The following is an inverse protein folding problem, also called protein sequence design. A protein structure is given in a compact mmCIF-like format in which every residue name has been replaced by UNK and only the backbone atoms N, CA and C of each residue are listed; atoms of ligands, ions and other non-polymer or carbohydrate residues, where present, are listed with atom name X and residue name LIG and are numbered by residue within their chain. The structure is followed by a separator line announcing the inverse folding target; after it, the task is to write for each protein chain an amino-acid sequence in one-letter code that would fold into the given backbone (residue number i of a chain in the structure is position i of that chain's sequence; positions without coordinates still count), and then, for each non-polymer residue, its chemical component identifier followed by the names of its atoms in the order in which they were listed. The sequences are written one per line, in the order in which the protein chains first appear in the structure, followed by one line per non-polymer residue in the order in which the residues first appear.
data_IF_907450541635
#
_entry.id   IF_907450541635
#
_cell.length_a   1.000
_cell.length_b   1.000
_cell.length_c   1.000
_cell.angle_alpha   90.00
_cell.angle_beta   90.00
_cell.angle_gamma   90.00
#
_symmetry.space_group_name_H-M   'P 1'
#
loop_
_entity.id
_entity.type
_entity.pdbx_description
1 polymer ?
#
# COMPACT_ATOMS: atom_id res chain seq x y z
N UNK A 1 -13.03 79.58 -3.21
CA UNK A 1 -14.50 79.03 -3.48
C UNK A 1 -14.79 77.98 -2.86
N UNK A 2 -15.53 78.00 -1.57
CA UNK A 2 -17.01 77.82 -1.49
C UNK A 2 -17.53 77.09 -2.35
N UNK A 3 -18.32 75.85 -2.46
CA UNK A 3 -19.01 75.42 -0.97
C UNK A 3 -18.79 74.02 -0.74
N UNK A 4 -18.78 73.40 0.38
CA UNK A 4 -20.25 73.46 1.87
C UNK A 4 -21.71 72.65 0.88
N UNK A 5 -21.96 72.19 1.79
CA UNK A 5 -22.77 71.27 2.88
C UNK A 5 -23.73 70.56 2.30
N UNK A 6 -24.15 69.61 2.94
CA UNK A 6 -24.68 69.69 4.11
C UNK A 6 -25.51 67.95 4.57
N UNK A 7 -25.03 67.45 5.88
CA UNK A 7 -25.52 67.32 7.12
C UNK A 7 -26.58 66.03 7.48
N UNK A 8 -26.97 65.13 7.74
CA UNK A 8 -26.49 64.76 9.37
C UNK A 8 -27.28 64.35 10.13
N UNK A 9 -26.95 63.91 11.41
CA UNK A 9 -27.65 63.50 12.97
C UNK A 9 -27.56 61.78 12.81
N UNK A 10 -27.42 61.30 13.45
CA UNK A 10 -27.12 61.79 15.10
C UNK A 10 -27.52 61.14 16.48
N UNK A 11 -26.76 61.03 17.54
CA UNK A 11 -27.41 60.46 19.09
C UNK A 11 -27.12 58.83 18.95
N UNK A 12 -25.71 58.62 20.05
CA UNK A 12 -25.71 58.50 21.49
C UNK A 12 -27.02 56.77 21.61
N UNK A 13 -26.35 56.02 22.67
CA UNK A 13 -25.24 55.86 23.54
C UNK A 13 -25.03 54.77 24.15
N UNK A 14 -24.23 54.31 25.52
CA UNK A 14 -24.57 53.62 26.35
C UNK A 14 -24.27 52.05 25.83
N UNK A 15 -23.15 51.56 26.76
CA UNK A 15 -22.46 50.53 26.84
C UNK A 15 -23.28 49.86 27.94
N UNK A 16 -23.75 48.42 28.10
CA UNK A 16 -23.07 47.63 29.63
C UNK A 16 -22.35 46.65 28.97
N UNK A 17 -21.34 45.78 30.10
CA UNK A 17 -21.55 45.46 30.78
C UNK A 17 -21.19 44.07 30.55
N UNK A 18 -19.92 43.15 31.42
CA UNK A 18 -19.46 42.13 30.52
C UNK A 18 -20.53 40.83 30.98
N UNK A 19 -20.55 39.65 30.29
CA UNK A 19 -20.80 38.23 30.75
C UNK A 19 -19.87 37.65 30.72
N UNK A 20 -18.49 36.99 31.42
CA UNK A 20 -17.76 35.86 31.23
C UNK A 20 -19.04 34.89 31.01
N UNK A 21 -18.83 33.50 29.93
CA UNK A 21 -19.10 32.37 30.53
C UNK A 21 -18.01 31.41 30.25
N UNK A 22 -17.47 30.75 31.27
CA UNK A 22 -16.89 29.99 31.27
C UNK A 22 -17.18 28.78 31.06
N UNK A 23 -16.82 27.54 29.48
CA UNK A 23 -16.59 26.29 29.71
C UNK A 23 -15.83 25.78 28.98
N UNK A 24 -14.88 25.55 29.03
CA UNK A 24 -14.44 24.24 30.31
C UNK A 24 -15.06 23.00 29.24
N UNK A 25 -13.76 22.32 29.00
CA UNK A 25 -14.08 20.40 28.40
C UNK A 25 -14.42 20.19 27.25
N UNK A 26 -13.46 19.32 26.39
CA UNK A 26 -12.94 18.09 26.74
C UNK A 26 -11.32 18.19 25.59
N UNK A 27 -10.43 17.99 25.68
CA UNK A 27 -9.49 17.58 25.09
C UNK A 27 -9.44 15.72 26.14
N UNK A 28 -9.50 14.64 24.56
CA UNK A 28 -9.32 13.22 25.26
C UNK A 28 -7.39 13.36 25.84
N UNK A 29 -7.51 13.05 27.18
CA UNK A 29 -6.46 12.85 28.01
C UNK A 29 -6.13 11.27 27.73
N UNK A 30 -4.76 11.35 27.10
CA UNK A 30 -3.75 9.89 26.78
C UNK A 30 -4.00 9.35 28.91
N UNK A 31 -4.48 8.65 28.96
CA UNK A 31 -3.98 7.76 30.21
C UNK A 31 -2.90 6.74 29.96
N UNK A 32 -1.95 7.27 30.77
CA UNK A 32 -0.95 6.32 30.96
C UNK A 32 -1.06 6.05 32.11
N UNK A 33 -1.40 4.57 32.32
CA UNK A 33 -1.08 4.24 33.55
C UNK A 33 -0.25 2.58 33.43
N UNK A 34 0.81 3.22 33.91
CA UNK A 34 1.98 2.65 34.54
C UNK A 34 1.48 1.81 35.91
N UNK A 35 1.63 0.43 35.98
CA UNK A 35 1.62 0.06 37.19
C UNK A 35 1.71 -2.01 37.32
N UNK A 36 2.97 -2.45 36.73
CA UNK A 36 3.09 -3.80 37.68
C UNK A 36 2.42 -5.34 37.59
N UNK A 37 2.78 -5.70 37.56
CA UNK A 37 3.19 -7.39 37.28
C UNK A 37 2.25 -8.10 38.26
N UNK A 38 1.62 -9.13 37.70
CA UNK A 38 1.06 -10.23 38.69
C UNK A 38 0.96 -11.32 37.57
N UNK A 39 1.91 -12.78 37.38
CA UNK A 39 1.97 -13.85 36.36
C UNK A 39 0.68 -14.39 36.99
N UNK A 40 -0.12 -14.37 35.59
CA UNK A 40 -1.42 -15.45 36.10
C UNK A 40 -1.34 -16.16 34.64
N UNK A 41 -0.67 -17.40 34.54
CA UNK A 41 -1.01 -18.42 34.00
C UNK A 41 -3.35 -18.36 32.66
N UNK A 42 -2.62 -17.83 31.81
CA UNK A 42 -4.11 -18.12 31.40
C UNK A 42 -4.49 -19.74 30.82
N UNK A 43 -6.14 -20.05 31.46
CA UNK A 43 -5.93 -21.50 31.30
C UNK A 43 -7.29 -21.79 30.38
N UNK A 44 -7.25 -23.02 29.42
CA UNK A 44 -8.20 -23.36 29.08
C UNK A 44 -9.25 -23.08 28.97
N UNK A 45 -10.08 -22.69 28.00
CA UNK A 45 -11.68 -23.16 28.04
C UNK A 45 -11.90 -24.23 27.14
N UNK A 46 -11.72 -25.43 27.72
CA UNK A 46 -12.65 -26.25 27.09
C UNK A 46 -14.61 -26.15 26.77
N UNK A 47 -14.60 -26.04 25.93
CA UNK A 47 -15.93 -26.47 24.90
C UNK A 47 -16.06 -28.04 24.16
N UNK A 48 -15.89 -28.93 25.07
CA UNK A 48 -16.71 -30.35 24.74
C UNK A 48 -18.06 -30.17 23.63
N UNK A 49 -17.85 -30.34 23.16
CA UNK A 49 -18.93 -31.08 22.08
C UNK A 49 -18.48 -31.72 21.11
N UNK A 50 -18.12 -33.11 21.39
CA UNK A 50 -17.99 -33.97 20.67
C UNK A 50 -18.29 -34.54 18.83
N UNK A 51 -17.68 -34.54 18.26
CA UNK A 51 -18.05 -35.06 16.87
C UNK A 51 -16.01 -35.58 16.24
N UNK A 52 -16.09 -36.61 15.67
CA UNK A 52 -14.81 -37.00 14.86
C UNK A 52 -13.74 -36.41 15.67
N UNK A 53 -12.58 -37.99 15.80
CA UNK A 53 -11.31 -38.02 15.72
C UNK A 53 -10.64 -37.02 14.69
N UNK A 54 -10.80 -36.23 13.83
CA UNK A 54 -9.66 -35.28 13.16
C UNK A 54 -8.63 -34.89 13.76
N UNK A 55 -7.34 -35.41 13.58
CA UNK A 55 -6.52 -34.64 14.16
C UNK A 55 -6.38 -33.10 14.21
N UNK A 56 -6.36 -32.43 14.92
CA UNK A 56 -6.67 -31.29 15.03
C UNK A 56 -5.12 -30.41 14.59
N UNK A 57 -4.60 -30.12 13.37
CA UNK A 57 -3.70 -29.50 12.34
C UNK A 57 -3.17 -28.76 13.44
N UNK A 58 -2.19 -28.87 14.18
CA UNK A 58 -0.78 -27.77 14.74
C UNK A 58 0.06 -26.86 13.63
N UNK A 59 -0.18 -25.75 13.58
CA UNK A 59 0.66 -24.99 13.08
C UNK A 59 2.32 -24.84 13.77
N UNK A 60 2.96 -24.72 12.98
CA UNK A 60 4.51 -24.63 13.68
C UNK A 60 4.68 -22.94 13.00
N UNK A 61 4.39 -22.57 11.93
CA UNK A 61 4.31 -21.06 11.22
C UNK A 61 3.08 -20.92 10.89
N UNK A 62 2.41 -19.89 10.36
CA UNK A 62 1.42 -18.85 10.01
C UNK A 62 1.84 -17.72 8.84
N UNK A 63 1.17 -17.59 8.57
CA UNK A 63 1.33 -15.96 7.90
C UNK A 63 0.06 -16.18 6.68
N UNK A 64 0.29 -14.25 6.32
CA UNK A 64 -0.89 -13.91 5.47
C UNK A 64 -0.15 -13.92 3.86
N UNK A 65 -1.00 -13.98 3.37
CA UNK A 65 -0.65 -14.37 1.19
C UNK A 65 -1.67 -13.76 0.41
N UNK A 66 -1.19 -13.05 -0.64
CA UNK A 66 -1.60 -12.83 -1.81
C UNK A 66 -1.16 -12.80 -2.98
N UNK A 67 -1.77 -13.75 -4.02
CA UNK A 67 -1.33 -14.04 -5.20
C UNK A 67 -2.40 -13.94 -6.21
N UNK A 68 -1.63 -13.05 -6.85
CA UNK A 68 -2.15 -12.34 -8.13
C UNK A 68 -1.87 -12.53 -9.21
N UNK A 69 -2.84 -13.35 -10.29
CA UNK A 69 -2.18 -13.66 -11.34
C UNK A 69 -2.93 -13.87 -12.56
N UNK A 70 -2.84 -13.54 -13.69
CA UNK A 70 -3.45 -12.97 -14.81
C UNK A 70 -4.94 -12.49 -13.57
N UNK A 71 -4.02 -10.99 -13.69
CA UNK A 71 -4.95 -9.94 -13.28
C UNK A 71 -6.08 -10.09 -12.73
N UNK A 72 -6.34 -11.20 -12.03
CA UNK A 72 -7.39 -11.69 -10.97
C UNK A 72 -6.64 -12.12 -9.55
N UNK A 73 -7.11 -11.83 -8.42
CA UNK A 73 -6.69 -12.65 -7.29
C UNK A 73 -6.90 -14.05 -7.04
N UNK A 74 -5.82 -14.73 -6.59
CA UNK A 74 -6.40 -16.63 -6.77
C UNK A 74 -6.95 -16.35 -5.65
N UNK A 75 -8.39 -17.46 -5.83
CA UNK A 75 -8.79 -17.77 -4.62
C UNK A 75 -8.29 -19.13 -4.42
N UNK A 76 -7.53 -18.97 -3.14
CA UNK A 76 -6.77 -20.01 -3.15
C UNK A 76 -6.90 -21.39 -2.06
N UNK A 77 -8.47 -21.33 -1.69
CA UNK A 77 -9.57 -22.06 -0.60
C UNK A 77 -9.22 -23.27 -1.73
N UNK A 78 -9.81 -23.20 -2.49
CA UNK A 78 -9.63 -25.22 -3.35
C UNK A 78 -8.69 -25.89 -3.67
N UNK A 79 -7.28 -25.21 -3.69
CA UNK A 79 -6.12 -25.72 -3.47
C UNK A 79 -6.17 -26.31 -2.11
N UNK A 80 -6.28 -25.81 -1.02
CA UNK A 80 -6.59 -26.45 0.11
C UNK A 80 -6.87 -27.81 0.63
N UNK A 81 -8.13 -27.77 0.14
CA UNK A 81 -8.78 -29.22 0.45
C UNK A 81 -8.64 -30.44 -0.11
N UNK A 82 -7.35 -30.06 -1.62
CA UNK A 82 -6.71 -31.21 -2.02
C UNK A 82 -5.81 -31.82 -1.31
N UNK A 83 -4.88 -31.01 -0.45
CA UNK A 83 -3.67 -31.53 0.12
C UNK A 83 -4.09 -31.67 1.43
N UNK A 84 -4.63 -32.51 2.13
CA UNK A 84 -5.11 -33.22 3.06
C UNK A 84 -3.73 -33.80 3.95
N UNK A 85 -3.30 -33.94 3.47
CA UNK A 85 -1.54 -34.52 4.04
C UNK A 85 -0.47 -33.77 4.30
N UNK A 86 -0.55 -32.93 3.40
CA UNK A 86 1.21 -31.29 3.43
C UNK A 86 1.51 -30.77 4.08
N UNK A 87 2.47 -30.60 4.64
CA UNK A 87 3.11 -29.72 5.36
C UNK A 87 2.48 -28.43 5.26
N UNK A 88 2.34 -28.18 4.35
CA UNK A 88 1.80 -26.58 3.97
C UNK A 88 0.29 -26.60 3.70
N UNK A 89 -0.66 -25.65 4.57
CA UNK A 89 -2.44 -25.46 3.66
C UNK A 89 -2.95 -24.30 3.99
N UNK A 90 -3.57 -23.87 3.58
CA UNK A 90 -4.85 -22.50 3.79
C UNK A 90 -5.73 -22.95 4.96
N UNK A 91 -5.82 -21.98 5.75
CA UNK A 91 -7.36 -22.40 6.89
C UNK A 91 -8.46 -21.42 6.55
N UNK A 92 -8.10 -20.04 5.83
CA UNK A 92 -9.02 -18.98 5.78
C UNK A 92 -8.66 -18.20 4.39
N UNK A 93 -9.47 -18.17 3.48
CA UNK A 93 -9.31 -17.66 2.24
C UNK A 93 -10.43 -16.28 1.88
N UNK A 94 -10.47 -16.08 2.92
CA UNK A 94 -11.63 -14.37 2.32
C UNK A 94 -10.55 -13.61 2.12
N UNK A 95 -10.40 -12.43 2.17
CA UNK A 95 -9.75 -11.56 1.06
C UNK A 95 -7.91 -11.86 1.32
N UNK A 96 -8.35 -12.48 2.30
CA UNK A 96 -6.29 -12.46 2.43
C UNK A 96 -6.44 -13.89 2.68
N UNK A 97 -5.80 -14.80 2.42
CA UNK A 97 -5.35 -15.98 2.50
C UNK A 97 -4.17 -16.69 3.80
N UNK A 98 -4.88 -17.13 4.91
CA UNK A 98 -4.26 -17.33 5.93
C UNK A 98 -3.39 -18.90 5.67
N UNK A 99 -1.95 -18.66 5.28
CA UNK A 99 -1.20 -19.75 4.82
C UNK A 99 -0.51 -20.53 5.76
N UNK A 100 -0.30 -21.84 6.59
CA UNK A 100 0.16 -22.68 7.58
C UNK A 100 0.84 -23.32 7.46
N UNK A 101 1.90 -23.77 7.95
CA UNK A 101 2.87 -24.93 7.73
C UNK A 101 3.47 -25.94 8.87
N UNK A 102 3.58 -26.84 8.82
CA UNK A 102 3.90 -27.65 10.07
C UNK A 102 5.33 -27.45 10.47
N UNK A 103 5.92 -28.58 11.48
CA UNK A 103 7.71 -27.93 11.70
C UNK A 103 8.13 -28.26 11.04
N UNK A 104 7.88 -28.84 10.00
CA UNK A 104 8.67 -29.04 8.34
C UNK A 104 9.43 -27.67 7.81
N UNK A 105 10.28 -27.33 7.46
CA UNK A 105 10.65 -26.29 6.66
C UNK A 105 10.09 -26.37 5.15
N UNK A 106 9.00 -25.92 5.12
CA UNK A 106 8.35 -25.38 3.59
C UNK A 106 9.06 -24.03 2.91
N UNK A 107 9.37 -24.05 1.90
CA UNK A 107 10.17 -22.68 0.90
C UNK A 107 8.77 -22.75 0.20
N UNK A 108 8.94 -21.15 0.40
CA UNK A 108 8.16 -20.06 -0.77
C UNK A 108 7.49 -21.12 -2.12
N UNK A 109 8.47 -21.42 -2.71
CA UNK A 109 8.26 -21.93 -3.65
C UNK A 109 7.61 -23.52 -3.88
N UNK A 110 7.94 -24.12 -2.39
CA UNK A 110 7.12 -25.40 -2.46
C UNK A 110 5.50 -25.55 -2.09
N UNK A 111 5.15 -24.36 -1.10
CA UNK A 111 4.36 -23.58 -0.40
C UNK A 111 3.24 -23.42 -2.49
N UNK A 112 3.68 -22.42 -2.88
CA UNK A 112 3.21 -21.71 -4.29
C UNK A 112 2.64 -22.70 -4.94
N UNK A 113 3.23 -24.01 -5.07
CA UNK A 113 3.51 -25.34 -5.87
C UNK A 113 1.79 -25.76 -5.74
N UNK A 114 1.83 -26.28 -4.20
CA UNK A 114 0.23 -26.35 -3.81
C UNK A 114 -0.90 -25.40 -4.06
N UNK A 115 -0.84 -24.44 -4.61
CA UNK A 115 -1.54 -23.36 -5.02
C UNK A 115 -1.42 -23.31 -6.80
N UNK A 116 -0.76 -23.75 -7.55
CA UNK A 116 -0.98 -24.15 -8.43
C UNK A 116 -0.33 -23.00 -9.66
N UNK A 117 0.59 -22.41 -8.57
CA UNK A 117 1.42 -21.43 -9.28
C UNK A 117 3.09 -21.26 -8.55
N UNK A 118 4.08 -22.06 -9.72
CA UNK A 118 5.10 -22.53 -9.68
C UNK A 118 5.57 -21.15 -10.22
N UNK A 119 6.80 -20.76 -9.29
CA UNK A 119 7.94 -19.38 -9.27
C UNK A 119 9.24 -20.35 -9.77
N UNK A 120 9.42 -19.99 -10.91
CA UNK A 120 11.29 -20.32 -11.43
C UNK A 120 12.34 -19.41 -11.41
N UNK A 121 13.32 -19.18 -12.02
CA UNK A 121 14.37 -18.55 -12.52
C UNK A 121 13.77 -17.88 -13.55
N UNK A 122 12.82 -18.05 -14.70
CA UNK A 122 12.11 -17.08 -15.33
C UNK A 122 10.93 -16.36 -15.89
N UNK A 123 10.71 -16.48 -14.16
CA UNK A 123 9.06 -16.03 -13.89
C UNK A 123 8.18 -16.94 -12.84
N UNK A 124 6.98 -16.40 -13.19
CA UNK A 124 5.98 -17.33 -12.73
C UNK A 124 5.26 -17.94 -13.39
N UNK A 125 4.67 -19.43 -13.34
CA UNK A 125 3.97 -20.53 -14.04
C UNK A 125 2.50 -20.45 -13.56
N UNK A 126 1.86 -20.41 -14.21
CA UNK A 126 0.34 -20.33 -13.86
C UNK A 126 -0.52 -20.97 -14.92
N UNK A 127 -1.54 -21.85 -14.60
CA UNK A 127 -2.78 -22.22 -15.69
C UNK A 127 -1.86 -22.90 -17.21
N UNK A 128 -0.70 -23.25 -17.12
CA UNK A 128 0.24 -23.05 -18.43
C UNK A 128 0.42 -21.81 -19.27
N UNK A 129 0.61 -20.81 -18.72
CA UNK A 129 0.91 -19.61 -18.95
C UNK A 129 2.43 -19.40 -17.86
N UNK A 130 3.23 -18.82 -18.86
CA UNK A 130 4.51 -18.10 -17.74
C UNK A 130 4.61 -16.69 -18.24
N UNK A 131 4.54 -15.58 -17.35
CA UNK A 131 4.88 -14.65 -16.83
C UNK A 131 6.45 -13.90 -16.88
N UNK A 132 6.57 -13.27 -17.91
CA UNK A 132 8.46 -12.75 -17.19
C UNK A 132 8.13 -11.54 -17.15
N UNK A 133 9.02 -11.04 -16.04
CA UNK A 133 9.36 -9.27 -15.84
C UNK A 133 10.64 -8.69 -17.25
N UNK A 134 11.04 -9.92 -18.21
CA UNK A 134 11.73 -9.50 -19.13
C UNK A 134 10.83 -8.83 -20.54
N UNK A 135 9.32 -9.23 -20.24
CA UNK A 135 8.39 -9.11 -21.34
C UNK A 135 7.76 -7.83 -20.57
N UNK A 136 7.98 -6.78 -21.95
CA UNK A 136 7.35 -5.05 -21.78
C UNK A 136 5.59 -5.79 -21.57
N UNK A 137 5.47 -4.73 -20.43
CA UNK A 137 3.89 -4.71 -20.12
C UNK A 137 3.39 -5.66 -19.14
N UNK A 138 4.91 -6.38 -18.37
CA UNK A 138 4.52 -7.75 -17.31
C UNK A 138 5.10 -7.28 -16.37
N UNK A 139 4.19 -7.15 -14.92
CA UNK A 139 4.73 -7.22 -14.00
C UNK A 139 4.90 -8.81 -12.86
N UNK A 140 6.05 -8.70 -12.57
CA UNK A 140 6.54 -9.96 -11.86
C UNK A 140 7.05 -9.46 -10.89
N UNK A 141 6.30 -10.37 -9.73
CA UNK A 141 6.95 -9.96 -8.19
C UNK A 141 6.82 -10.65 -7.01
N UNK A 142 7.86 -11.77 -6.23
CA UNK A 142 7.72 -12.70 -5.13
C UNK A 142 8.22 -11.80 -4.24
N UNK A 143 7.90 -11.32 -2.83
CA UNK A 143 8.04 -10.75 -1.65
C UNK A 143 7.97 -11.23 -0.62
N UNK A 144 8.50 -10.86 0.64
CA UNK A 144 8.29 -11.18 1.76
C UNK A 144 8.74 -10.42 2.46
N UNK A 145 7.25 -9.64 3.27
CA UNK A 145 7.43 -8.67 4.43
C UNK A 145 8.23 -7.10 3.73
N UNK A 146 7.67 -7.17 2.20
CA UNK A 146 8.05 -6.24 1.37
C UNK A 146 9.47 -6.40 0.53
N UNK A 147 10.13 -6.99 1.06
CA UNK A 147 11.70 -7.83 0.56
C UNK A 147 11.61 -8.79 -0.37
N UNK A 148 12.46 -8.66 -1.71
CA UNK A 148 12.32 -9.81 -2.87
C UNK A 148 13.16 -10.81 -2.42
N UNK A 149 12.61 -12.01 -2.39
CA UNK A 149 13.05 -13.30 -2.10
C UNK A 149 13.59 -13.90 -3.46
N UNK A 150 14.95 -15.16 -3.23
CA UNK A 150 14.71 -16.48 -4.21
C UNK A 150 13.54 -17.85 -3.28
N UNK A 151 12.14 -17.54 -3.89
CA UNK A 151 11.30 -18.58 -3.55
C UNK A 151 11.59 -20.22 -3.28
N UNK A 152 13.01 -20.76 -4.19
CA UNK A 152 13.44 -21.93 -4.16
C UNK A 152 14.26 -22.07 -2.71
N UNK A 153 15.12 -20.78 -2.20
CA UNK A 153 15.68 -20.82 -0.94
C UNK A 153 15.14 -20.10 0.25
N UNK A 154 13.96 -19.57 -0.30
CA UNK A 154 13.32 -18.64 1.30
C UNK A 154 12.05 -19.85 2.15
N UNK A 155 12.55 -20.08 3.06
CA UNK A 155 11.78 -21.16 4.26
C UNK A 155 10.62 -19.83 4.88
N UNK A 156 9.19 -20.36 4.45
CA UNK A 156 8.45 -19.41 5.46
C UNK A 156 8.56 -19.69 6.75
N UNK A 157 8.42 -18.28 7.42
CA UNK A 157 8.81 -18.02 8.72
C UNK A 157 7.49 -16.98 9.71
N UNK A 158 7.11 -17.92 10.71
CA UNK A 158 5.90 -17.16 11.88
C UNK A 158 6.00 -15.68 11.36
N UNK A 159 4.51 -15.45 10.59
CA UNK A 159 4.02 -13.99 10.94
C UNK A 159 4.62 -13.50 9.37
N UNK A 160 5.13 -14.23 8.22
CA UNK A 160 5.48 -13.57 7.05
C UNK A 160 3.73 -13.43 6.41
N UNK A 161 4.49 -11.90 5.90
CA UNK A 161 3.23 -11.83 4.46
C UNK A 161 3.99 -11.87 3.58
N UNK A 162 3.34 -12.91 2.46
CA UNK A 162 3.69 -13.58 1.14
C UNK A 162 3.17 -12.94 0.05
N UNK A 163 3.49 -11.39 -0.29
CA UNK A 163 2.64 -11.41 -2.01
C UNK A 163 3.44 -11.39 -3.30
N UNK A 164 2.93 -11.99 -3.97
CA UNK A 164 2.67 -12.66 -5.48
C UNK A 164 1.97 -11.58 -6.49
N UNK A 165 2.79 -11.50 -7.49
CA UNK A 165 2.09 -10.93 -8.53
C UNK A 165 2.87 -11.36 -9.98
N UNK A 166 1.63 -11.55 -10.61
CA UNK A 166 1.94 -11.90 -12.03
C UNK A 166 0.98 -11.13 -13.02
N UNK A 167 1.24 -9.66 -13.34
CA UNK A 167 0.16 -9.01 -14.84
C UNK A 167 0.53 -8.92 -15.68
N UNK A 168 -0.12 -8.90 -17.11
CA UNK A 168 0.09 -8.36 -18.01
C UNK A 168 -0.41 -6.67 -18.67
N UNK A 169 -0.18 -6.52 -18.82
CA UNK A 169 -1.32 -4.95 -19.55
C UNK A 169 -1.30 -5.39 -21.00
N UNK A 170 -2.96 -4.77 -21.63
CA UNK A 170 -3.87 -4.19 -20.87
C UNK A 170 -3.87 -5.15 -19.85
N UNK A 171 -4.98 -4.33 -19.07
CA UNK A 171 -5.73 -5.39 -17.50
C UNK A 171 -6.95 -5.37 -18.10
N UNK A 172 -7.61 -6.70 -17.81
CA UNK A 172 -8.47 -6.94 -18.18
C UNK A 172 -9.42 -6.30 -17.08
N UNK A 173 -9.00 -5.52 -15.44
CA UNK A 173 -9.78 -5.15 -14.80
C UNK A 173 -9.23 -3.30 -15.44
N UNK A 174 -9.93 -2.66 -14.45
CA UNK A 174 -9.53 -0.85 -14.82
C UNK A 174 -8.83 -0.83 -13.72
N UNK A 175 -7.73 0.20 -13.59
CA UNK A 175 -7.10 0.86 -13.18
C UNK A 175 -7.70 1.34 -12.31
N UNK A 176 -7.79 1.74 -10.44
CA UNK A 176 -6.82 1.03 -9.81
C UNK A 176 -7.15 -0.23 -9.37
N UNK A 177 -8.54 -1.51 -9.80
CA UNK A 177 -8.99 -2.48 -9.45
C UNK A 177 -10.04 -2.26 -8.02
N UNK A 178 -10.21 -3.45 -7.80
CA UNK A 178 -10.89 -3.86 -6.73
C UNK A 178 -10.40 -3.09 -5.41
N UNK A 179 -11.32 -2.33 -4.34
CA UNK A 179 -10.40 -1.41 -3.20
C UNK A 179 -10.51 -2.97 -2.55
N UNK A 180 -9.13 -2.80 -1.62
CA UNK A 180 -8.75 -4.28 -0.57
C UNK A 180 -9.02 -3.29 0.94
N UNK A 181 -9.62 -3.67 1.86
CA UNK A 181 -9.94 -3.26 2.84
C UNK A 181 -8.67 -2.45 3.78
N UNK A 182 -8.48 -1.80 4.72
CA UNK A 182 -7.39 -1.95 5.42
C UNK A 182 -6.65 -2.69 6.22
N UNK A 183 -7.53 -3.41 7.05
CA UNK A 183 -7.80 -4.80 7.70
C UNK A 183 -6.46 -5.63 6.79
N UNK A 184 -7.10 -5.68 5.46
CA UNK A 184 -6.27 -6.60 4.61
C UNK A 184 -5.06 -6.70 4.60
N UNK A 185 -3.98 -7.21 3.53
CA UNK A 185 -3.29 -7.23 3.46
C UNK A 185 -2.81 -6.64 2.43
N UNK A 186 -2.48 -5.79 1.87
CA UNK A 186 -2.39 -4.28 1.04
C UNK A 186 -0.76 -4.22 0.71
N UNK A 187 -0.54 -3.12 -0.18
CA UNK A 187 0.77 -3.24 -0.39
C UNK A 187 1.31 -1.96 -0.25
N UNK A 188 2.49 -1.58 0.57
CA UNK A 188 2.82 -0.32 1.05
C UNK A 188 4.50 -0.18 0.26
N UNK A 189 5.01 0.94 0.56
CA UNK A 189 6.25 1.26 0.18
C UNK A 189 6.52 3.04 0.10
N UNK A 190 7.67 3.19 -0.75
CA UNK A 190 7.96 4.79 -0.33
C UNK A 190 8.34 5.85 -1.69
N UNK A 191 7.83 6.56 -1.70
CA UNK A 191 8.21 7.95 -2.94
C UNK A 191 9.33 8.43 -2.88
N UNK A 192 10.25 9.04 -3.55
CA UNK A 192 11.65 9.85 -3.28
C UNK A 192 11.26 11.00 -4.42
N UNK A 193 10.26 11.85 -4.47
CA UNK A 193 9.77 13.12 -5.55
C UNK A 193 10.99 14.35 -5.29
N UNK A 194 11.84 14.62 -6.76
CA UNK A 194 12.78 16.24 -6.50
C UNK A 194 12.19 16.97 -7.34
N UNK A 195 12.17 18.02 -7.41
CA UNK A 195 12.05 19.22 -8.50
C UNK A 195 12.90 20.20 -8.25
N UNK A 196 13.80 20.00 -9.16
CA UNK A 196 14.87 20.77 -9.28
C UNK A 196 15.48 20.89 -8.24
N UNK A 197 16.41 19.34 -7.49
CA UNK A 197 16.77 19.24 -6.34
C UNK A 197 16.14 19.42 -4.88
N UNK A 198 15.05 20.31 -4.97
CA UNK A 198 14.04 20.31 -4.11
C UNK A 198 13.01 18.77 -3.49
N UNK A 199 13.34 18.15 -2.37
CA UNK A 199 12.20 17.08 -1.96
C UNK A 199 10.94 17.69 -1.88
N UNK A 200 10.25 17.03 -2.49
CA UNK A 200 8.83 16.91 -2.06
C UNK A 200 8.46 16.51 -0.50
N UNK A 201 7.70 16.82 -0.27
CA UNK A 201 7.37 16.46 1.41
C UNK A 201 6.04 15.93 1.51
N UNK A 202 5.74 14.62 1.48
CA UNK A 202 4.37 14.41 1.11
C UNK A 202 3.67 13.53 2.65
N UNK A 203 4.77 14.23 3.71
CA UNK A 203 3.61 14.27 5.37
C UNK A 203 3.29 15.39 5.31
N UNK A 204 2.37 16.08 4.09
CA UNK A 204 1.31 17.11 4.00
C UNK A 204 0.27 16.50 4.21
N UNK A 205 -1.09 17.41 5.04
CA UNK A 205 -2.30 17.04 5.50
C UNK A 205 -2.51 16.73 4.24
N UNK A 206 -2.66 16.77 2.86
CA UNK A 206 -3.07 17.32 1.51
C UNK A 206 -2.49 16.19 0.85
N UNK A 207 -1.90 14.97 1.24
CA UNK A 207 -1.02 13.54 0.68
C UNK A 207 -1.61 12.65 1.41
N UNK A 208 -2.01 12.63 2.54
CA UNK A 208 -2.04 12.05 3.97
C UNK A 208 -3.65 11.35 4.22
N UNK A 209 -4.50 11.88 3.14
CA UNK A 209 -5.82 11.70 3.52
C UNK A 209 -6.55 10.81 3.20
N UNK A 210 -6.71 9.49 3.54
CA UNK A 210 -7.46 8.40 2.71
C UNK A 210 -9.00 9.00 1.95
N UNK A 211 -9.26 9.95 2.55
CA UNK A 211 -10.62 10.59 2.17
C UNK A 211 -10.63 11.60 0.76
N UNK A 212 -9.75 11.46 0.18
CA UNK A 212 -8.91 12.30 -1.30
C UNK A 212 -9.00 10.92 -2.12
N UNK A 213 -8.63 9.44 -1.85
CA UNK A 213 -8.95 8.46 -2.46
C UNK A 213 -8.75 7.47 -1.99
N UNK A 214 -9.73 6.11 -1.92
CA UNK A 214 -10.06 5.05 -0.90
C UNK A 214 -8.61 4.13 -1.65
N UNK A 215 -7.77 4.25 -2.41
CA UNK A 215 -6.96 3.15 -3.42
C UNK A 215 -5.62 3.30 -3.34
N UNK A 216 -5.47 4.90 -3.15
CA UNK A 216 -3.75 5.47 -2.64
C UNK A 216 -3.65 6.59 -1.84
N UNK A 217 -2.74 6.54 -0.92
CA UNK A 217 -2.76 7.65 -0.03
C UNK A 217 -0.74 7.34 0.71
N UNK A 218 -0.64 8.17 1.17
CA UNK A 218 0.43 8.59 2.03
C UNK A 218 0.17 8.08 3.67
N UNK A 219 0.78 7.88 4.71
CA UNK A 219 0.27 7.42 6.10
C UNK A 219 1.90 7.58 6.54
N UNK A 220 2.17 8.29 7.54
CA UNK A 220 3.27 8.45 8.64
C UNK A 220 3.90 10.14 8.78
N UNK A 221 4.97 10.20 9.46
CA UNK A 221 5.66 11.08 10.00
C UNK A 221 6.33 11.55 8.47
N UNK A 222 7.57 11.72 9.38
CA UNK A 222 8.93 12.10 8.66
C UNK A 222 9.31 11.65 6.98
N UNK A 223 8.85 10.58 7.33
CA UNK A 223 9.13 9.34 6.13
C UNK A 223 7.96 8.82 5.65
N UNK A 224 7.04 9.23 5.18
CA UNK A 224 5.53 8.67 5.18
C UNK A 224 6.18 7.62 4.19
N UNK A 225 5.14 6.58 4.28
CA UNK A 225 4.48 5.43 3.30
C UNK A 225 3.55 5.65 2.44
N UNK A 226 3.31 5.20 1.42
CA UNK A 226 1.95 5.05 0.40
C UNK A 226 1.54 3.24 1.12
N UNK A 227 0.27 3.81 0.64
CA UNK A 227 -0.37 2.45 0.94
C UNK A 227 -1.29 2.24 -0.55
N UNK A 228 -1.45 1.10 -0.90
CA UNK A 228 -2.28 1.21 -2.06
C UNK A 228 -3.24 -0.19 -2.09
N UNK A 229 -4.53 0.22 -1.82
CA UNK A 229 -5.45 -0.54 -1.58
C UNK A 229 -5.98 -1.23 -2.19
N UNK A 230 -5.42 -1.82 -3.86
CA UNK A 230 -5.36 -2.68 -4.67
C UNK A 230 -4.34 -3.06 -5.03
N UNK A 231 -4.84 -4.06 -6.35
CA UNK A 231 -3.67 -4.66 -6.60
C UNK A 231 -3.10 -4.13 -8.12
N UNK A 232 -3.83 -3.54 -8.88
CA UNK A 232 -3.61 -2.86 -10.19
C UNK A 232 -3.42 -1.23 -9.83
N UNK A 233 -2.96 -0.70 -8.50
CA UNK A 233 -2.52 0.70 -8.56
C UNK A 233 -1.11 1.23 -9.34
N UNK A 234 -1.38 1.80 -10.78
CA UNK A 234 0.22 2.12 -11.18
C UNK A 234 0.64 3.45 -10.67
N UNK A 235 1.83 3.50 -11.18
CA UNK A 235 2.63 4.89 -10.83
C UNK A 235 1.69 6.33 -11.04
N UNK A 236 1.05 6.04 -12.50
CA UNK A 236 0.47 7.64 -13.05
C UNK A 236 -1.00 7.50 -12.55
N UNK A 237 -1.96 6.50 -12.17
CA UNK A 237 -2.94 6.39 -10.84
C UNK A 237 -2.31 7.05 -9.45
N UNK A 238 -2.25 6.41 -8.88
CA UNK A 238 -1.79 6.55 -7.61
C UNK A 238 -1.38 8.07 -7.53
N UNK A 239 -0.02 8.78 -8.27
CA UNK A 239 0.47 10.09 -8.04
C UNK A 239 -0.45 10.92 -8.79
N UNK A 240 -1.53 11.11 -9.43
CA UNK A 240 -3.10 11.85 -10.01
C UNK A 240 -3.85 11.60 -9.31
N UNK A 241 -3.95 10.69 -7.94
CA UNK A 241 -5.02 10.68 -7.02
C UNK A 241 -4.13 12.47 -5.58
N UNK A 242 -3.04 13.03 -5.99
CA UNK A 242 -2.70 13.69 -5.18
C UNK A 242 -2.92 15.25 -5.28
N UNK A 243 -3.11 15.81 -4.59
CA UNK A 243 -3.18 17.59 -5.00
C UNK A 243 -2.16 17.83 -5.40
N UNK A 244 -2.35 18.36 -6.76
CA UNK A 244 -1.26 19.49 -7.16
C UNK A 244 -0.37 18.59 -8.50
N UNK A 245 -0.35 16.85 -7.88
CA UNK A 245 0.70 16.15 -8.66
C UNK A 245 -0.02 15.21 -9.63
N UNK A 246 0.66 14.84 -10.73
CA UNK A 246 0.48 14.04 -12.02
C UNK A 246 1.84 13.43 -12.15
N UNK A 247 1.60 12.54 -12.70
CA UNK A 247 3.29 11.82 -13.20
C UNK A 247 2.68 10.64 -14.77
N UNK A 248 2.82 11.38 -15.45
CA UNK A 248 3.09 10.60 -16.88
C UNK A 248 4.55 9.96 -17.74
N UNK A 249 4.08 9.38 -18.62
CA UNK A 249 5.48 9.13 -19.68
C UNK A 249 5.83 10.60 -20.10
N UNK A 250 4.97 11.03 -20.40
CA UNK A 250 5.60 12.78 -21.34
C UNK A 250 5.50 13.57 -20.77
N UNK A 251 4.91 13.61 -19.22
CA UNK A 251 4.48 14.83 -18.64
C UNK A 251 4.89 14.68 -17.21
N UNK A 252 5.13 15.74 -16.09
CA UNK A 252 5.00 15.53 -14.39
C UNK A 252 4.79 16.57 -14.29
N UNK A 253 3.15 17.05 -13.55
CA UNK A 253 3.15 18.03 -13.11
C UNK A 253 3.36 18.42 -11.49
N UNK A 254 3.51 18.99 -10.53
CA UNK A 254 4.13 19.47 -9.46
C UNK A 254 3.36 21.08 -8.92
N UNK A 255 2.71 21.32 -8.17
CA UNK A 255 2.36 22.51 -7.19
C UNK A 255 1.48 23.62 -8.54
N UNK A 256 0.90 22.98 -9.51
CA UNK A 256 0.26 23.67 -10.58
C UNK A 256 1.21 24.21 -11.83
N UNK A 257 2.84 23.40 -11.79
CA UNK A 257 3.59 23.58 -13.03
C UNK A 257 3.55 22.03 -13.29
N UNK A 258 3.48 22.19 -15.00
CA UNK A 258 3.33 21.37 -15.94
C UNK A 258 5.06 21.20 -16.62
N UNK A 259 5.86 20.30 -16.11
CA UNK A 259 7.24 19.73 -17.04
C UNK A 259 6.72 18.97 -17.84
N UNK A 260 6.70 19.44 -19.04
CA UNK A 260 6.66 18.57 -20.32
C UNK A 260 8.43 18.20 -21.05
N UNK A 261 8.10 16.79 -21.06
CA UNK A 261 9.78 16.02 -21.99
C UNK A 261 10.05 16.95 -23.01
N UNK A 262 9.02 17.41 -23.54
CA UNK A 262 9.08 18.11 -25.00
C UNK A 262 9.66 19.76 -24.67
N UNK A 263 9.68 20.02 -23.39
CA UNK A 263 10.33 21.68 -23.41
C UNK A 263 12.09 21.56 -23.71
N UNK A 264 12.56 22.28 -24.19
CA UNK A 264 13.90 22.57 -23.84
C UNK A 264 14.23 22.60 -22.62
N UNK A 265 15.49 21.79 -22.20
CA UNK A 265 16.00 21.69 -20.78
C UNK A 265 15.49 21.22 -19.81
N UNK A 266 13.98 20.43 -20.26
CA UNK A 266 13.12 19.69 -19.17
C UNK A 266 13.92 18.43 -19.29
N UNK A 267 14.21 17.88 -18.13
CA UNK A 267 14.42 16.18 -18.18
C UNK A 267 13.88 15.54 -16.59
N UNK A 268 13.21 14.32 -16.75
CA UNK A 268 13.08 13.39 -15.58
C UNK A 268 12.59 11.75 -15.88
N UNK A 269 13.18 11.33 -14.58
CA UNK A 269 13.08 10.04 -14.87
C UNK A 269 12.34 9.68 -13.57
N UNK A 270 11.90 8.14 -13.92
CA UNK A 270 10.88 7.52 -13.20
C UNK A 270 11.45 6.20 -12.67
N UNK A 271 11.58 5.59 -11.63
CA UNK A 271 12.33 4.65 -11.28
C UNK A 271 11.91 3.91 -10.59
N UNK A 272 11.47 2.63 -10.54
CA UNK A 272 11.53 1.88 -8.99
C UNK A 272 12.48 0.79 -8.81
N UNK A 273 12.57 1.27 -7.90
CA UNK A 273 14.13 0.13 -7.30
C UNK A 273 15.47 0.13 -7.79
N UNK A 274 15.35 1.61 -8.77
CA UNK A 274 16.78 2.16 -9.54
C UNK A 274 16.29 1.44 -11.15
N UNK A 275 15.68 1.24 -10.85
CA UNK A 275 14.97 0.50 -12.83
C UNK A 275 14.12 1.78 -13.53
N UNK A 276 14.04 1.88 -14.64
CA UNK A 276 12.75 3.12 -15.12
C UNK A 276 12.35 2.18 -15.57
N UNK A 277 10.84 2.80 -15.22
CA UNK A 277 9.62 1.98 -15.49
C UNK A 277 8.55 2.74 -16.47
N UNK A 278 7.67 2.50 -17.06
CA UNK A 278 6.50 3.37 -17.57
C UNK A 278 4.97 3.37 -16.21
N UNK A 279 5.25 4.59 -16.11
CA UNK A 279 4.28 4.74 -15.35
C UNK A 279 2.90 4.46 -15.19
N UNK A 280 2.72 4.25 -16.44
CA UNK A 280 1.04 3.96 -16.91
C UNK A 280 1.06 2.31 -16.84
N UNK A 281 1.89 2.02 -16.94
CA UNK A 281 1.80 0.48 -16.84
C UNK A 281 2.59 -0.57 -15.58
N UNK A 282 3.35 0.19 -15.22
CA UNK A 282 4.03 -0.38 -13.75
C UNK A 282 2.77 -0.40 -12.79
N UNK A 283 2.93 -1.61 -12.31
CA UNK A 283 1.93 -1.66 -11.81
C UNK A 283 2.89 -1.73 -10.00
N UNK A 284 2.30 -0.91 -8.81
CA UNK A 284 2.97 -1.07 -7.38
C UNK A 284 3.32 -2.11 -6.64
N UNK A 285 4.36 -3.01 -6.24
CA UNK A 285 4.34 -4.01 -5.36
C UNK A 285 4.76 -3.37 -3.94
N UNK A 286 4.54 -4.18 -2.60
CA UNK A 286 4.86 -3.80 -1.67
C UNK A 286 6.46 -3.88 -1.72
N UNK A 287 6.89 -3.03 -0.75
CA UNK A 287 7.86 -2.54 -0.21
C UNK A 287 8.80 -1.44 -1.54
N UNK A 288 8.05 -1.48 -2.68
CA UNK A 288 8.96 -0.32 -3.76
C UNK A 288 9.02 0.89 -3.17
N UNK A 289 10.23 1.01 -4.08
CA UNK A 289 11.53 2.63 -3.38
C UNK A 289 10.88 3.55 -4.94
N UNK A 290 9.92 3.93 -4.83
CA UNK A 290 9.49 4.98 -6.72
C UNK A 290 10.50 5.97 -6.24
N UNK A 291 11.47 6.63 -7.42
CA UNK A 291 11.84 7.55 -7.56
C UNK A 291 11.88 8.33 -8.86
N UNK A 292 11.52 9.53 -8.76
CA UNK A 292 10.27 10.38 -9.81
C UNK A 292 11.65 12.01 -9.72
N UNK A 293 12.49 12.38 -10.24
CA UNK A 293 13.12 13.33 -10.02
C UNK A 293 13.16 14.10 -11.50
N UNK A 294 12.76 15.52 -11.22
CA UNK A 294 12.38 16.34 -12.87
C UNK A 294 13.66 17.40 -12.48
N UNK A 295 14.26 17.42 -13.45
CA UNK A 295 15.49 18.72 -13.57
C UNK A 295 15.08 19.20 -15.10
N UNK A 296 15.78 20.57 -14.60
CA UNK A 296 15.28 21.74 -15.27
C UNK A 296 16.50 22.81 -15.82
N UNK A 297 16.42 23.02 -17.07
CA UNK A 297 17.71 24.12 -16.96
C UNK A 297 18.12 25.15 -16.19
N UNK A 298 16.98 25.88 -15.40
CA UNK A 298 17.03 26.51 -14.62
C UNK A 298 17.31 26.70 -13.23
N UNK A 299 17.35 25.23 -13.03
CA UNK A 299 17.32 24.86 -11.06
C UNK A 299 18.77 24.75 -10.86
N UNK A 300 19.51 24.81 -11.35
CA UNK A 300 21.15 24.64 -11.21
C UNK A 300 21.84 26.15 -10.85
N UNK A 301 21.50 26.81 -9.52
CA UNK A 301 22.18 28.12 -9.24
C UNK A 301 22.98 28.23 -8.03
#
# INVERSE_FOLDING_TARGET
MVTAGCAGFGTSGEQPTQTETNASTTQPTEEQTTQSDTGQTTTQSDTDNGTSDGETRSAAASGRMAVVVDDERLDVSAASEANDTSSFWIEDAGATAEWQRTDEDVTLAEGLSKLGVNVTENGIEYEGTTYQDTENDTNVAVRVNGESVDADEYVLQQGDEVWVVAITHPLDQSVPGDHIDHDELHVHGHVNMTVDGENVNFSKPKYETPGHNQHFHFEGDSAPLWHAHSWSVTIEYGMSTLAGINVTEDSITYDNTTYERSDPGTSFTIEVNGESVDPSTYVLKDGDQVTIDVETENGTS
#
